data_IF_315869639530
#
_entry.id   IF_315869639530
#
_cell.length_a   1.000
_cell.length_b   1.000
_cell.length_c   1.000
_cell.angle_alpha   90.00
_cell.angle_beta   90.00
_cell.angle_gamma   90.00
#
_symmetry.space_group_name_H-M   'P 1'
#
loop_
_entity.id
_entity.type
_entity.pdbx_description
1 polymer ?
#
# COMPACT_ATOMS: atom_id res chain seq x y z
N UNK A 1 -71.81 -30.53 1.92
CA UNK A 1 -71.04 -29.76 2.81
C UNK A 1 -69.61 -29.67 2.64
N UNK A 2 -69.38 -28.19 2.21
CA UNK A 2 -68.16 -27.79 1.97
C UNK A 2 -67.30 -27.29 3.12
N UNK A 3 -66.47 -28.23 3.82
CA UNK A 3 -66.09 -28.44 5.09
C UNK A 3 -64.94 -26.71 5.44
N UNK A 4 -65.52 -25.68 6.11
CA UNK A 4 -64.95 -25.09 6.15
C UNK A 4 -63.89 -24.34 6.77
N UNK A 5 -63.13 -25.68 7.47
CA UNK A 5 -62.08 -26.30 8.13
C UNK A 5 -60.67 -26.22 7.77
N UNK A 6 -60.88 -26.39 6.02
CA UNK A 6 -59.47 -27.07 5.63
C UNK A 6 -59.28 -25.56 5.14
N UNK A 7 -59.94 -24.49 4.95
CA UNK A 7 -59.65 -23.00 4.38
C UNK A 7 -59.13 -22.21 5.13
N UNK A 8 -59.52 -22.04 6.75
CA UNK A 8 -58.35 -21.61 7.13
C UNK A 8 -56.95 -22.18 8.01
N UNK A 9 -57.00 -23.09 8.03
CA UNK A 9 -55.43 -24.16 7.60
C UNK A 9 -54.32 -23.44 6.55
N UNK A 10 -55.42 -23.15 5.90
CA UNK A 10 -54.50 -22.66 4.42
C UNK A 10 -54.31 -21.38 4.93
N UNK A 11 -54.69 -20.68 5.04
CA UNK A 11 -54.91 -19.12 5.70
C UNK A 11 -53.93 -18.50 6.55
N UNK A 12 -53.54 -19.63 7.53
CA UNK A 12 -52.78 -19.14 8.42
C UNK A 12 -51.50 -20.20 8.13
N UNK A 13 -51.00 -20.83 7.41
CA UNK A 13 -49.89 -20.86 6.59
C UNK A 13 -49.39 -20.29 6.02
N UNK A 14 -49.96 -19.47 5.26
CA UNK A 14 -49.62 -18.23 4.13
C UNK A 14 -48.99 -16.91 4.85
N UNK A 15 -49.63 -16.71 6.29
CA UNK A 15 -49.32 -15.50 6.96
C UNK A 15 -47.83 -15.95 7.99
N UNK A 16 -47.63 -17.09 8.45
CA UNK A 16 -46.22 -17.69 8.81
C UNK A 16 -45.27 -17.76 7.86
N UNK A 17 -45.07 -17.81 6.63
CA UNK A 17 -44.41 -17.84 5.50
C UNK A 17 -43.85 -16.52 5.05
N UNK A 18 -44.82 -14.91 4.90
CA UNK A 18 -44.23 -14.33 5.06
C UNK A 18 -43.37 -13.29 6.30
N UNK A 19 -43.20 -13.98 7.05
CA UNK A 19 -42.54 -13.49 8.10
C UNK A 19 -41.38 -13.85 8.31
N UNK A 20 -40.97 -14.63 7.63
CA UNK A 20 -39.16 -15.21 7.46
C UNK A 20 -38.68 -14.25 6.40
N UNK A 21 -39.09 -12.99 6.19
CA UNK A 21 -37.86 -12.20 5.30
C UNK A 21 -36.80 -11.67 6.58
N UNK A 22 -36.01 -12.54 7.25
CA UNK A 22 -34.65 -12.00 7.96
C UNK A 22 -33.82 -10.81 6.76
N UNK A 23 -33.79 -9.62 7.35
CA UNK A 23 -32.67 -9.03 6.03
C UNK A 23 -31.58 -9.67 6.45
N UNK A 24 -30.86 -9.88 5.42
CA UNK A 24 -29.87 -10.39 5.45
C UNK A 24 -28.72 -8.98 5.24
N UNK A 25 -28.83 -8.56 6.70
CA UNK A 25 -27.93 -7.60 7.24
C UNK A 25 -26.18 -8.02 6.44
N UNK A 26 -26.29 -7.79 4.92
CA UNK A 26 -24.81 -7.29 4.26
C UNK A 26 -23.78 -6.84 5.21
N UNK A 27 -23.24 -7.84 5.88
CA UNK A 27 -22.25 -7.26 6.43
C UNK A 27 -21.34 -6.59 5.67
N UNK A 28 -21.06 -5.43 5.42
CA UNK A 28 -19.97 -4.38 4.71
C UNK A 28 -18.98 -5.45 5.49
N UNK A 29 -17.90 -6.46 4.77
CA UNK A 29 -16.76 -6.58 5.10
C UNK A 29 -15.81 -5.81 4.58
N UNK A 30 -15.85 -4.91 5.52
CA UNK A 30 -14.63 -4.14 6.17
C UNK A 30 -13.40 -4.59 5.63
N UNK A 31 -13.71 -4.72 3.80
CA UNK A 31 -11.58 -5.06 3.54
C UNK A 31 -10.94 -4.13 4.32
N UNK A 32 -10.08 -4.66 5.42
CA UNK A 32 -8.93 -3.82 5.92
C UNK A 32 -8.84 -3.34 4.99
N UNK A 33 -8.28 -2.28 4.55
CA UNK A 33 -7.32 -1.36 4.38
C UNK A 33 -6.17 -1.97 4.23
N UNK A 34 -5.33 -2.27 3.17
CA UNK A 34 -3.93 -2.88 3.71
C UNK A 34 -3.32 -1.93 4.09
N UNK A 35 -2.78 -1.78 5.13
CA UNK A 35 -2.10 -0.71 5.92
C UNK A 35 -0.96 -0.91 5.02
N UNK A 36 -0.49 -0.01 3.90
CA UNK A 36 1.00 -0.27 3.32
C UNK A 36 1.95 -0.27 4.97
N UNK A 37 2.63 -1.19 4.67
CA UNK A 37 3.69 -1.38 5.64
C UNK A 37 4.82 -0.48 5.84
N UNK A 38 4.87 0.48 6.77
CA UNK A 38 5.52 1.57 6.78
C UNK A 38 7.04 1.04 6.01
N UNK A 39 7.16 1.74 5.18
CA UNK A 39 8.45 2.06 4.83
C UNK A 39 9.65 1.69 5.19
N UNK A 40 10.60 0.89 5.26
CA UNK A 40 12.04 0.42 5.90
C UNK A 40 12.84 1.48 5.93
N UNK A 41 13.28 2.27 7.44
CA UNK A 41 14.10 2.97 6.78
C UNK A 41 15.52 2.72 7.25
N UNK A 42 16.72 3.13 6.64
CA UNK A 42 17.58 3.14 6.40
C UNK A 42 18.96 3.72 8.10
N UNK A 43 19.97 3.36 8.00
CA UNK A 43 20.96 4.29 8.82
C UNK A 43 20.48 5.47 8.72
N UNK A 44 20.76 6.38 7.69
CA UNK A 44 20.61 7.35 7.08
C UNK A 44 19.06 8.17 7.37
N UNK A 45 18.17 7.34 7.40
CA UNK A 45 16.91 7.59 7.76
C UNK A 45 16.05 7.93 6.67
N UNK A 46 16.49 7.31 5.53
CA UNK A 46 16.07 7.46 4.44
C UNK A 46 15.39 5.78 3.69
N UNK A 47 14.58 6.41 2.79
CA UNK A 47 14.21 5.08 2.37
C UNK A 47 14.61 3.95 1.72
N UNK A 48 14.82 2.19 2.70
CA UNK A 48 15.05 1.49 2.02
C UNK A 48 14.62 0.95 0.92
N UNK A 49 15.17 0.65 -0.10
CA UNK A 49 14.75 -0.36 -1.86
C UNK A 49 15.96 -1.53 -1.21
N UNK A 50 15.49 -2.57 -1.85
CA UNK A 50 16.28 -3.70 -1.37
C UNK A 50 15.76 -4.26 -2.96
N UNK A 51 16.54 -5.54 -3.48
CA UNK A 51 16.79 -6.45 -4.51
C UNK A 51 18.11 -7.17 -4.37
N UNK A 52 17.14 -8.69 -3.95
CA UNK A 52 17.92 -9.48 -2.97
C UNK A 52 19.19 -8.87 -2.38
N UNK A 53 20.60 -9.22 -2.34
CA UNK A 53 21.59 -8.54 -1.44
C UNK A 53 21.77 -6.78 -1.85
N UNK A 54 21.87 -6.46 -3.16
CA UNK A 54 21.76 -5.31 -3.41
C UNK A 54 20.50 -3.99 -2.59
N UNK A 55 20.91 -3.15 -1.99
CA UNK A 55 20.13 -2.08 -1.36
C UNK A 55 20.84 -0.99 -1.57
N UNK A 56 19.60 -0.03 -1.64
CA UNK A 56 19.61 1.46 -2.20
C UNK A 56 19.00 1.83 -1.08
N UNK A 57 19.47 3.14 -0.20
CA UNK A 57 19.05 4.11 0.68
C UNK A 57 18.80 5.47 -0.11
N UNK A 58 17.16 5.79 -0.06
CA UNK A 58 17.46 7.22 -0.66
C UNK A 58 16.68 8.05 0.47
N UNK A 59 17.43 9.28 0.65
CA UNK A 59 17.23 10.55 1.95
C UNK A 59 16.79 11.67 1.49
N UNK A 60 16.62 12.62 2.12
CA UNK A 60 16.27 13.81 1.37
C UNK A 60 16.51 14.86 2.78
N UNK A 61 17.85 15.00 2.75
CA UNK A 61 18.65 16.01 3.27
C UNK A 61 18.37 17.74 3.25
N UNK A 62 17.72 18.14 3.92
CA UNK A 62 17.82 19.57 3.81
C UNK A 62 18.02 20.55 5.13
N UNK A 63 18.79 19.91 5.95
CA UNK A 63 19.50 20.95 6.73
C UNK A 63 20.89 21.86 6.39
N UNK A 64 20.16 22.88 6.64
CA UNK A 64 21.57 23.96 6.46
C UNK A 64 22.06 24.03 4.74
N UNK A 65 21.23 23.39 3.77
CA UNK A 65 21.51 23.45 2.58
C UNK A 65 20.21 23.36 1.81
N UNK A 66 19.73 23.52 0.71
CA UNK A 66 18.66 23.34 -0.92
C UNK A 66 18.50 21.74 -0.29
N UNK A 67 16.81 21.73 -0.67
CA UNK A 67 16.70 20.08 -0.49
C UNK A 67 17.46 19.34 -1.30
N UNK A 68 18.45 18.26 -0.98
CA UNK A 68 18.75 17.59 -2.04
C UNK A 68 18.48 16.00 -1.51
N UNK A 69 18.76 15.12 -2.72
CA UNK A 69 18.61 13.75 -2.43
C UNK A 69 20.22 13.46 -2.27
N UNK A 70 20.22 12.03 -1.45
CA UNK A 70 21.29 11.78 -1.23
C UNK A 70 20.79 10.00 -1.27
N UNK A 71 21.87 9.55 -1.41
CA UNK A 71 22.03 8.10 -2.01
C UNK A 71 23.04 7.44 -1.18
N UNK A 72 22.74 6.19 -0.40
CA UNK A 72 23.96 5.18 0.08
C UNK A 72 23.48 3.58 -0.42
N UNK A 73 24.28 3.12 -1.31
CA UNK A 73 24.41 1.51 -2.11
C UNK A 73 25.28 0.45 -0.97
N UNK A 74 24.13 -0.24 -0.91
CA UNK A 74 25.55 -1.50 -0.48
C UNK A 74 24.96 -2.89 -1.26
N UNK A 75 25.67 -3.59 -0.88
CA UNK A 75 25.39 -5.08 -1.36
C UNK A 75 26.21 -6.21 -0.18
N UNK A 76 25.01 -7.23 -0.06
CA UNK A 76 25.51 -7.92 1.28
C UNK A 76 26.16 -7.36 2.54
N UNK A 77 25.38 -6.36 2.72
CA UNK A 77 25.52 -5.47 3.97
C UNK A 77 26.52 -4.16 4.04
N UNK A 78 27.68 -4.41 2.88
CA UNK A 78 28.31 -4.42 2.98
C UNK A 78 28.69 -2.59 1.60
N UNK A 79 28.78 -1.59 2.27
CA UNK A 79 28.76 -0.09 1.58
C UNK A 79 29.35 -0.61 -0.16
N UNK A 80 28.79 -0.21 -0.87
CA UNK A 80 29.53 0.30 -2.34
C UNK A 80 29.95 1.23 -2.61
N UNK A 81 31.39 1.79 -3.14
CA UNK A 81 31.63 3.21 -3.41
C UNK A 81 30.89 3.74 -4.42
N UNK A 82 30.50 5.02 -4.16
CA UNK A 82 29.35 5.67 -4.94
C UNK A 82 29.82 6.37 -6.70
N UNK A 83 31.26 6.31 -6.42
CA UNK A 83 31.63 6.44 -7.79
C UNK A 83 31.46 4.68 -8.65
N UNK A 84 31.53 3.47 -7.87
CA UNK A 84 31.46 2.58 -8.98
C UNK A 84 29.64 2.11 -9.18
N UNK A 85 28.93 3.04 -8.56
CA UNK A 85 27.89 3.15 -9.18
C UNK A 85 26.96 3.86 -9.69
N UNK A 86 26.14 3.33 -11.00
CA UNK A 86 25.65 4.64 -11.76
C UNK A 86 23.45 4.80 -11.61
N UNK A 87 23.80 5.97 -10.86
CA UNK A 87 22.16 5.70 -10.65
C UNK A 87 21.05 6.96 -11.47
N UNK A 88 20.00 6.40 -11.89
CA UNK A 88 19.41 7.39 -12.43
C UNK A 88 18.12 7.14 -11.73
N UNK A 89 17.70 8.83 -11.60
CA UNK A 89 15.97 8.64 -10.75
C UNK A 89 15.08 9.27 -11.86
N UNK A 90 13.69 8.60 -12.34
CA UNK A 90 12.54 9.49 -12.44
C UNK A 90 11.99 9.64 -11.53
N UNK A 91 11.69 11.18 -11.48
CA UNK A 91 10.31 11.53 -10.40
C UNK A 91 9.33 12.32 -11.39
N UNK A 92 7.93 11.22 -10.92
CA UNK A 92 6.59 11.66 -11.61
C UNK A 92 6.07 12.56 -11.04
N UNK A 93 5.72 13.91 -11.10
CA UNK A 93 5.04 14.76 -10.57
C UNK A 93 3.88 14.84 -10.77
N UNK A 94 2.56 15.15 -9.97
CA UNK A 94 1.36 15.47 -10.57
C UNK A 94 0.92 16.37 -11.98
N UNK A 95 0.25 16.13 -12.62
CA UNK A 95 0.35 16.34 -14.22
C UNK A 95 1.52 15.28 -15.06
N UNK A 96 1.62 14.88 -14.89
CA UNK A 96 2.54 13.57 -15.40
C UNK A 96 3.53 14.36 -16.11
N UNK A 97 4.53 14.93 -15.64
CA UNK A 97 5.62 15.62 -15.64
C UNK A 97 6.46 14.77 -14.97
N UNK A 98 7.59 14.42 -15.96
CA UNK A 98 9.02 13.72 -15.48
C UNK A 98 10.19 14.24 -15.70
N UNK A 99 10.39 14.45 -14.18
CA UNK A 99 12.34 14.83 -14.03
C UNK A 99 12.74 13.94 -13.82
N UNK A 100 14.47 14.02 -15.20
CA UNK A 100 15.46 13.16 -15.00
C UNK A 100 16.59 13.69 -13.79
N UNK A 101 16.57 12.36 -12.78
CA UNK A 101 17.56 13.70 -11.82
C UNK A 101 19.06 12.74 -12.06
N UNK A 102 20.01 13.09 -12.39
CA UNK A 102 21.45 12.58 -12.26
C UNK A 102 21.48 12.99 -11.08
N UNK A 103 22.45 11.47 -10.67
CA UNK A 103 23.28 11.71 -8.84
C UNK A 103 24.84 11.81 -9.64
N UNK A 104 25.81 12.44 -8.93
CA UNK A 104 27.00 11.95 -8.76
C UNK A 104 27.88 12.02 -7.92
N UNK A 105 28.95 11.61 -7.47
CA UNK A 105 29.76 10.62 -5.88
C UNK A 105 29.88 11.92 -5.43
N UNK A 106 29.61 11.73 -4.09
CA UNK A 106 30.17 13.18 -3.12
C UNK A 106 30.54 12.21 -1.78
N UNK A 107 31.62 12.30 -1.42
CA UNK A 107 31.74 11.39 -0.33
C UNK A 107 31.41 9.66 -0.34
N UNK A 108 30.54 9.39 0.81
CA UNK A 108 30.13 8.43 0.89
C UNK A 108 28.46 7.83 0.38
N UNK A 109 28.31 9.22 -0.29
CA UNK A 109 26.84 9.30 -1.01
C UNK A 109 27.05 9.49 -2.46
#
# INVERSE_FOLDING_TARGET
MMNHHAFRIFLVCQLVLGALFLPTIAAAVSQPEAQEAEPEKGPNRGRMLRDGDFAVELSIFETGVPPEFRVWVSNGGEPVSPDSVELQVKLTRLGNVVDDIRFRAEGDY
#
